data_IF_841935876628
#
_entry.id   IF_841935876628
#
_cell.length_a   1.000
_cell.length_b   1.000
_cell.length_c   1.000
_cell.angle_alpha   90.00
_cell.angle_beta   90.00
_cell.angle_gamma   90.00
#
_symmetry.space_group_name_H-M   'P 1'
#
loop_
_entity.id
_entity.type
_entity.pdbx_description
1 polymer ?
#
# COMPACT_ATOMS: atom_id res chain seq x y z
N UNK A 1 31.71 9.15 -15.40
CA UNK A 1 30.97 8.99 -16.41
C UNK A 1 29.75 8.19 -15.91
N UNK A 2 28.55 8.32 -14.91
CA UNK A 2 27.57 7.76 -14.54
C UNK A 2 26.43 7.74 -15.65
N UNK A 3 26.30 6.96 -15.96
CA UNK A 3 25.31 6.93 -17.05
C UNK A 3 24.02 7.81 -16.46
N UNK A 4 23.13 8.39 -17.42
CA UNK A 4 22.66 9.11 -17.12
C UNK A 4 20.96 8.75 -16.44
N UNK A 5 21.06 9.30 -15.07
CA UNK A 5 20.36 8.72 -13.94
C UNK A 5 18.86 9.25 -14.58
N UNK A 6 18.13 8.35 -14.49
CA UNK A 6 16.24 8.51 -14.83
C UNK A 6 15.65 8.96 -13.60
N UNK A 7 15.41 10.30 -13.74
CA UNK A 7 14.54 10.69 -12.72
C UNK A 7 12.94 10.34 -12.76
N UNK A 8 12.48 9.40 -11.90
CA UNK A 8 11.00 9.34 -12.30
C UNK A 8 10.27 9.82 -11.09
N UNK A 9 9.10 9.78 -11.40
CA UNK A 9 8.08 10.09 -10.39
C UNK A 9 7.50 8.93 -9.34
N UNK A 10 7.38 8.59 -8.77
CA UNK A 10 7.15 7.13 -7.97
C UNK A 10 6.63 7.33 -6.82
N UNK A 11 5.33 6.66 -6.95
CA UNK A 11 4.74 6.32 -5.18
C UNK A 11 5.15 4.45 -4.78
N UNK A 12 4.98 5.27 -3.42
CA UNK A 12 5.88 3.70 -3.14
C UNK A 12 4.53 3.31 -1.70
N UNK A 13 4.17 2.14 -1.64
CA UNK A 13 2.72 1.88 -1.00
C UNK A 13 4.12 0.77 0.37
N UNK A 14 3.39 2.06 1.72
CA UNK A 14 3.53 1.74 2.83
C UNK A 14 3.20 1.28 3.65
N UNK A 15 3.11 0.12 4.29
CA UNK A 15 2.26 -0.26 5.14
C UNK A 15 2.30 -0.19 6.28
N UNK A 16 3.43 1.07 6.90
CA UNK A 16 4.11 1.12 8.49
C UNK A 16 5.02 0.12 8.56
N UNK A 17 5.52 -0.81 7.68
CA UNK A 17 6.24 -2.34 7.70
C UNK A 17 7.66 -1.66 7.26
N UNK A 18 9.17 -2.47 7.85
CA UNK A 18 10.31 -2.47 6.99
C UNK A 18 10.53 -2.33 5.74
N UNK A 19 9.72 -3.25 4.99
CA UNK A 19 10.30 -3.21 4.00
C UNK A 19 9.92 -2.70 2.71
N UNK A 20 8.81 -1.93 2.85
CA UNK A 20 8.43 -0.55 2.47
C UNK A 20 8.99 0.55 2.62
N UNK A 21 9.51 0.70 3.99
CA UNK A 21 10.48 2.10 4.28
C UNK A 21 11.52 1.79 3.68
N UNK A 22 12.38 0.92 3.89
CA UNK A 22 13.51 0.42 3.04
C UNK A 22 13.49 0.59 2.06
N UNK A 23 12.24 -0.10 1.32
CA UNK A 23 11.99 0.36 -0.68
C UNK A 23 12.07 1.97 -0.74
N UNK A 24 11.58 2.78 0.17
CA UNK A 24 11.11 4.03 0.19
C UNK A 24 12.84 4.89 0.12
N UNK A 25 13.52 4.47 0.66
CA UNK A 25 14.54 4.99 1.02
C UNK A 25 15.65 4.60 0.42
N UNK A 26 15.70 3.95 -0.44
CA UNK A 26 16.80 3.40 -1.60
C UNK A 26 16.26 3.86 -2.62
N UNK A 27 14.70 4.27 -3.02
CA UNK A 27 14.39 4.93 -4.13
C UNK A 27 14.93 6.69 -4.20
N UNK A 28 14.41 7.14 -2.60
CA UNK A 28 14.93 8.53 -2.64
C UNK A 28 16.68 8.28 -2.87
N UNK A 29 17.23 7.62 -2.18
CA UNK A 29 18.92 7.48 -2.05
C UNK A 29 19.30 7.34 -3.78
N UNK A 30 18.38 6.96 -4.64
CA UNK A 30 19.12 6.48 -5.94
C UNK A 30 18.47 8.03 -6.68
N UNK A 31 17.69 9.25 -6.24
CA UNK A 31 17.46 10.01 -6.50
C UNK A 31 16.19 10.68 -7.37
N UNK A 32 15.34 9.87 -6.79
CA UNK A 32 13.80 9.35 -7.66
C UNK A 32 12.87 10.96 -6.76
N UNK A 33 11.79 11.39 -7.55
CA UNK A 33 10.96 11.95 -6.72
C UNK A 33 9.73 10.96 -6.11
N UNK A 34 9.88 11.32 -4.86
CA UNK A 34 9.05 10.01 -4.43
C UNK A 34 8.17 10.24 -3.41
N UNK A 35 6.27 10.03 -3.38
CA UNK A 35 5.34 9.92 -2.81
C UNK A 35 5.11 8.40 -2.36
N UNK A 36 5.30 8.99 -0.55
CA UNK A 36 4.54 7.79 0.36
C UNK A 36 3.40 7.57 0.06
N UNK A 37 2.17 6.66 0.04
CA UNK A 37 1.03 6.13 -0.28
C UNK A 37 0.58 5.07 0.71
N UNK A 38 0.11 5.46 1.52
CA UNK A 38 -1.00 4.25 2.29
C UNK A 38 -2.28 3.77 1.89
N UNK A 39 -2.88 2.44 2.15
CA UNK A 39 -4.00 2.39 1.99
C UNK A 39 -4.86 2.28 3.16
N UNK A 40 -6.04 2.61 3.24
CA UNK A 40 -7.43 2.67 4.26
C UNK A 40 -8.03 1.28 3.40
N UNK A 41 -8.35 0.51 4.08
CA UNK A 41 -8.86 -1.02 3.70
C UNK A 41 -9.79 -1.47 4.58
N UNK A 42 -9.78 -0.90 5.68
CA UNK A 42 -11.12 -1.22 6.64
C UNK A 42 -10.57 -0.64 7.60
N UNK A 43 -11.59 0.65 8.33
CA UNK A 43 -12.01 1.20 9.29
C UNK A 43 -12.80 0.01 10.21
N UNK A 44 -12.36 -0.20 11.31
CA UNK A 44 -12.98 -0.88 11.88
C UNK A 44 -14.35 -0.26 12.53
N UNK A 45 -15.76 -0.17 11.94
CA UNK A 45 -16.98 0.04 12.44
C UNK A 45 -17.77 -1.29 13.31
N UNK A 46 -16.44 -2.08 14.16
CA UNK A 46 -17.26 -3.12 15.10
C UNK A 46 -16.77 -2.08 16.78
N UNK A 47 -18.21 -2.29 17.25
CA UNK A 47 -18.67 -1.69 18.98
C UNK A 47 -17.81 -2.90 19.68
N UNK A 48 -17.10 -3.64 19.36
CA UNK A 48 -16.52 -5.17 19.84
C UNK A 48 -15.14 -5.03 20.22
N UNK A 49 -14.92 -6.52 21.16
CA UNK A 49 -13.42 -6.24 21.49
C UNK A 49 -12.50 -7.32 20.48
N UNK A 50 -12.45 -6.77 19.02
CA UNK A 50 -11.73 -7.47 17.94
C UNK A 50 -10.61 -7.12 17.48
N UNK A 51 -9.46 -7.22 17.87
CA UNK A 51 -8.24 -6.64 17.06
C UNK A 51 -8.17 -5.60 16.32
N UNK A 52 -7.29 -4.18 16.17
CA UNK A 52 -7.48 -3.52 15.29
C UNK A 52 -6.55 -4.43 14.22
N UNK A 53 -6.56 -3.94 12.99
CA UNK A 53 -6.41 -4.73 12.04
C UNK A 53 -4.46 -3.94 11.84
N UNK A 54 -3.89 -4.61 12.09
CA UNK A 54 -2.21 -4.08 11.97
C UNK A 54 -1.65 -3.53 10.95
N UNK A 55 -2.43 -3.45 9.54
CA UNK A 55 -2.01 -2.72 8.36
C UNK A 55 -3.09 -1.34 8.29
N UNK A 56 -3.86 -1.28 9.48
CA UNK A 56 -4.59 0.17 9.24
C UNK A 56 -5.11 0.91 10.28
N UNK A 57 -4.08 -0.17 11.45
CA UNK A 57 -3.99 0.79 13.00
C UNK A 57 -3.94 2.00 12.86
N UNK A 58 -4.42 3.22 13.56
CA UNK A 58 -3.48 4.45 13.97
C UNK A 58 -1.82 4.55 14.23
N UNK A 59 -1.63 3.25 14.90
CA UNK A 59 -0.09 3.33 14.85
C UNK A 59 0.37 3.39 13.42
N UNK A 60 -0.32 2.19 13.03
CA UNK A 60 0.70 1.95 11.52
C UNK A 60 0.58 3.13 10.64
N UNK A 61 -0.48 4.13 10.46
CA UNK A 61 -0.35 5.37 9.53
C UNK A 61 0.37 5.99 10.19
N UNK A 62 0.30 6.28 11.99
CA UNK A 62 1.94 7.04 12.42
C UNK A 62 2.72 7.05 11.81
N UNK A 63 3.42 5.34 11.87
CA UNK A 63 4.76 4.79 11.54
C UNK A 63 4.73 5.47 10.06
N UNK A 64 4.24 4.50 9.49
CA UNK A 64 4.16 5.24 7.87
C UNK A 64 4.38 6.99 7.65
N UNK A 65 3.57 7.68 8.06
CA UNK A 65 3.60 9.27 8.26
C UNK A 65 5.07 9.68 8.63
N UNK A 66 5.74 8.81 9.89
CA UNK A 66 6.63 9.60 10.14
C UNK A 66 8.18 8.79 9.27
N UNK A 67 7.79 7.38 8.57
CA UNK A 67 8.97 7.35 8.13
C UNK A 67 9.08 8.35 6.67
N UNK A 68 8.14 8.81 5.80
CA UNK A 68 7.65 9.68 4.90
C UNK A 68 8.26 11.22 5.73
N UNK A 69 8.15 11.75 6.66
CA UNK A 69 8.71 13.09 7.12
C UNK A 69 10.37 12.34 7.39
N UNK A 70 10.95 11.65 7.91
CA UNK A 70 12.02 11.48 8.13
C UNK A 70 12.74 11.45 6.46
N UNK A 71 12.72 10.97 5.68
CA UNK A 71 12.65 10.70 4.48
C UNK A 71 12.18 12.52 3.69
N UNK A 72 12.01 13.43 4.30
CA UNK A 72 11.27 14.53 3.68
C UNK A 72 10.64 14.34 2.20
N UNK A 73 9.75 13.46 2.34
CA UNK A 73 8.66 12.75 0.94
C UNK A 73 7.32 13.47 1.38
N UNK A 74 6.06 13.79 0.55
CA UNK A 74 4.63 13.68 0.32
C UNK A 74 3.99 12.42 1.31
N UNK A 75 3.33 12.17 1.81
CA UNK A 75 2.48 11.24 2.39
C UNK A 75 0.93 11.37 2.22
N UNK A 76 0.40 10.63 1.72
CA UNK A 76 -1.22 9.97 0.97
C UNK A 76 -1.83 9.06 1.87
N UNK A 77 -2.52 9.16 2.54
CA UNK A 77 -3.65 8.31 2.61
C UNK A 77 -5.16 7.94 1.94
N UNK A 78 -4.56 6.69 1.31
CA UNK A 78 -5.83 6.32 0.07
C UNK A 78 -6.78 5.59 0.31
N UNK A 79 -7.91 6.01 0.60
CA UNK A 79 -9.20 5.54 0.85
C UNK A 79 -9.93 4.13 -0.16
N UNK A 80 -9.57 3.34 0.17
CA UNK A 80 -9.96 1.78 -1.05
C UNK A 80 -10.77 0.82 -0.06
N UNK A 81 -11.41 1.21 1.02
CA UNK A 81 -12.20 0.50 1.81
C UNK A 81 -12.97 -0.45 1.17
N UNK A 82 -14.10 0.01 0.16
CA UNK A 82 -15.44 -0.26 -0.38
C UNK A 82 -14.58 -1.27 -1.54
N UNK A 83 -13.29 -0.85 -2.65
CA UNK A 83 -13.18 -2.01 -3.09
C UNK A 83 -12.32 -3.00 -2.10
N UNK A 84 -11.47 -2.91 -1.14
CA UNK A 84 -11.37 -3.83 -0.47
C UNK A 84 -12.28 -5.07 0.07
N UNK A 85 -13.21 -4.67 0.52
CA UNK A 85 -14.66 -5.26 1.03
C UNK A 85 -14.97 -5.94 -0.19
N UNK A 86 -15.19 -5.57 -1.37
CA UNK A 86 -16.09 -6.10 -2.64
C UNK A 86 -14.77 -7.11 -3.30
N UNK A 87 -13.83 -6.79 -3.13
CA UNK A 87 -12.86 -7.78 -4.27
C UNK A 87 -11.99 -9.11 -3.56
N UNK A 88 -11.96 -8.33 -1.81
CA UNK A 88 -11.20 -9.35 -1.14
C UNK A 88 -12.22 -10.00 -0.22
N UNK A 89 -13.00 -9.32 0.29
CA UNK A 89 -13.52 -9.63 1.61
C UNK A 89 -14.88 -10.51 1.19
N UNK A 90 -15.66 -9.88 0.62
CA UNK A 90 -16.72 -10.81 -0.14
C UNK A 90 -16.43 -11.74 -0.83
N UNK A 91 -15.29 -11.87 -1.64
CA UNK A 91 -14.83 -12.77 -2.30
C UNK A 91 -14.43 -13.76 -1.10
N UNK A 92 -13.70 -13.53 -0.17
CA UNK A 92 -12.91 -14.76 0.71
C UNK A 92 -14.16 -15.40 1.46
N UNK A 93 -15.43 -15.07 1.88
CA UNK A 93 -16.53 -15.22 2.39
C UNK A 93 -17.11 -16.13 1.47
N UNK A 94 -18.19 -15.74 0.56
CA UNK A 94 -18.39 -16.27 -0.60
C UNK A 94 -17.61 -17.80 -0.79
N UNK A 95 -16.28 -18.09 -1.29
CA UNK A 95 -15.51 -19.21 -1.08
C UNK A 95 -15.58 -19.96 -0.34
N UNK A 96 -15.49 -19.53 0.77
CA UNK A 96 -15.68 -20.28 2.20
C UNK A 96 -17.07 -21.22 2.51
N UNK A 97 -18.19 -20.63 2.04
CA UNK A 97 -19.68 -20.72 1.54
C UNK A 97 -20.10 -21.91 1.38
N UNK A 98 -18.97 -21.71 0.04
CA UNK A 98 -18.78 -23.15 -1.02
C UNK A 98 -17.94 -24.17 -0.51
N UNK A 99 -17.09 -24.08 0.64
CA UNK A 99 -16.07 -25.59 1.06
C UNK A 99 -14.93 -25.22 0.32
N UNK A 100 -14.35 -23.91 0.28
CA UNK A 100 -12.96 -23.66 -0.70
C UNK A 100 -12.39 -23.17 0.33
N UNK A 101 -11.09 -22.94 -0.22
CA UNK A 101 -9.68 -22.03 0.84
C UNK A 101 -9.28 -21.56 -0.08
N UNK A 102 -10.46 -19.86 0.08
CA UNK A 102 -9.55 -19.10 -0.76
C UNK A 102 -8.03 -18.38 -0.22
N UNK A 103 -7.25 -18.02 -1.35
CA UNK A 103 -6.78 -16.61 -0.79
C UNK A 103 -6.37 -15.59 -1.43
N UNK A 104 -6.87 -14.65 0.10
CA UNK A 104 -7.45 -13.88 0.12
C UNK A 104 -5.75 -12.46 -0.62
N UNK A 105 -4.72 -13.01 -0.18
CA UNK A 105 -3.49 -11.89 -0.62
C UNK A 105 -3.35 -12.00 -2.15
N UNK A 106 -4.17 -12.70 -2.52
CA UNK A 106 -3.72 -12.33 -4.19
C UNK A 106 -4.75 -12.05 -4.82
N UNK A 107 -6.25 -12.12 -4.35
CA UNK A 107 -6.74 -10.74 -4.37
C UNK A 107 -6.97 -9.55 -4.49
N UNK A 108 -5.99 -9.50 -3.53
CA UNK A 108 -5.80 -8.00 -2.66
C UNK A 108 -4.40 -7.03 -3.33
N UNK A 109 -3.76 -8.27 -3.80
CA UNK A 109 -2.15 -7.66 -4.53
C UNK A 109 -3.16 -7.64 -6.03
N UNK A 110 -3.98 -8.39 -6.82
CA UNK A 110 -4.07 -8.15 -8.46
C UNK A 110 -5.37 -6.85 -8.19
N UNK A 111 -6.81 -6.98 -7.29
CA UNK A 111 -7.58 -5.80 -7.11
C UNK A 111 -7.36 -4.46 -6.58
N UNK A 112 -6.18 -4.75 -5.53
CA UNK A 112 -5.81 -3.48 -4.72
C UNK A 112 -4.98 -3.22 -4.80
N UNK A 113 -3.96 -3.67 -4.51
CA UNK A 113 -2.39 -2.98 -4.48
C UNK A 113 -2.20 -2.74 -6.49
N UNK A 114 -2.28 -3.42 -7.40
CA UNK A 114 -1.76 -3.66 -8.95
C UNK A 114 -2.52 -3.32 -9.52
N UNK A 115 -3.99 -2.92 -8.97
CA UNK A 115 -5.08 -2.24 -9.93
C UNK A 115 -5.57 -0.91 -9.25
N UNK A 116 -6.43 -1.11 -7.91
CA UNK A 116 -7.10 0.13 -7.66
C UNK A 116 -6.04 1.13 -7.31
N UNK A 117 -4.99 1.05 -5.86
CA UNK A 117 -3.99 1.76 -5.63
C UNK A 117 -3.05 2.40 -7.07
N UNK A 118 -2.61 1.18 -8.00
CA UNK A 118 -1.62 1.76 -9.05
C UNK A 118 -2.37 2.80 -9.57
N UNK A 119 -4.14 2.93 -9.98
CA UNK A 119 -4.71 3.63 -10.64
C UNK A 119 -4.64 5.30 -10.00
N UNK A 120 -4.78 5.51 -8.57
CA UNK A 120 -4.65 6.38 -7.71
C UNK A 120 -3.42 6.51 -7.87
N UNK A 121 -2.56 5.71 -7.71
CA UNK A 121 -1.10 6.51 -8.29
C UNK A 121 -0.75 7.56 -9.39
N UNK A 122 -1.23 6.79 -10.11
CA UNK A 122 -1.29 7.68 -11.67
C UNK A 122 -2.01 8.85 -11.94
N UNK A 123 -3.49 8.55 -10.99
CA UNK A 123 -4.59 10.44 -10.98
C UNK A 123 -3.16 11.13 -9.70
N UNK A 124 -1.99 10.60 -9.22
CA UNK A 124 -1.29 12.07 -8.64
C UNK A 124 -0.29 12.29 -9.63
N UNK A 125 0.19 11.56 -11.01
CA UNK A 125 1.03 12.01 -11.81
C UNK A 125 2.16 11.46 -11.29
N UNK A 126 2.51 10.27 -11.02
CA UNK A 126 3.57 9.26 -10.69
C UNK A 126 3.25 8.06 -11.82
N UNK A 127 4.58 8.24 -12.08
CA UNK A 127 4.92 7.28 -13.57
C UNK A 127 4.91 5.68 -13.11
N UNK A 128 5.13 5.40 -11.89
CA UNK A 128 5.88 4.20 -11.18
C UNK A 128 5.05 3.86 -10.19
N UNK A 129 4.62 2.80 -9.29
CA UNK A 129 4.59 2.05 -8.41
C UNK A 129 5.20 1.21 -7.98
N UNK A 130 6.20 1.46 -6.77
CA UNK A 130 6.96 0.58 -5.62
C UNK A 130 6.01 0.08 -4.85
N UNK A 131 6.68 -1.22 -4.54
CA UNK A 131 6.29 -1.75 -2.99
C UNK A 131 7.50 -2.69 -2.64
N UNK A 132 7.21 -2.74 -1.00
CA UNK A 132 8.47 -3.79 -0.14
C UNK A 132 8.01 -5.27 -0.44
N UNK A 133 7.51 -5.59 -1.53
CA UNK A 133 7.17 -7.12 -2.28
C UNK A 133 8.61 -7.80 -2.44
N UNK A 134 9.22 -9.06 -2.25
CA UNK A 134 10.25 -9.19 -2.31
C UNK A 134 10.19 -10.48 -3.88
N UNK A 135 10.49 -9.51 -4.74
CA UNK A 135 10.22 -9.94 -6.70
C UNK A 135 10.86 -9.41 -7.40
N UNK A 136 11.16 -9.88 -8.50
CA UNK A 136 12.08 -9.41 -9.55
C UNK A 136 11.17 -9.37 -10.96
#
# INVERSE_FOLDING_TARGET
MLKGETHHRIAVALSGGVDSSTAAALLVEQGHEIIGVMMRLWATHFQGEFPENPCCSASAVADARQVCALLNIPFHLVDLEDAFRKEVVDYFCDSYALGRTPNPCLACNRNIKFKALLHRALDLGVEHLATGHYAR
#
